data_IF_970524131222
#
_entry.id   IF_970524131222
#
_cell.length_a   1.000
_cell.length_b   1.000
_cell.length_c   1.000
_cell.angle_alpha   90.00
_cell.angle_beta   90.00
_cell.angle_gamma   90.00
#
_symmetry.space_group_name_H-M   'P 1'
#
loop_
_entity.id
_entity.type
_entity.pdbx_description
1 polymer ?
#
# COMPACT_ATOMS: atom_id res chain seq x y z
N UNK A 1 14.26 -12.86 18.84
CA UNK A 1 14.95 -11.55 18.89
C UNK A 1 13.95 -10.13 19.60
N UNK A 2 15.03 -9.43 20.50
CA UNK A 2 14.57 -8.07 20.87
C UNK A 2 13.76 -7.41 20.50
N UNK A 3 12.71 -6.45 20.51
CA UNK A 3 12.26 -5.22 19.74
C UNK A 3 13.71 -4.33 19.46
N UNK A 4 14.58 -3.78 20.29
CA UNK A 4 15.45 -2.75 20.56
C UNK A 4 16.34 -3.68 19.48
N UNK A 5 16.54 -5.49 19.30
CA UNK A 5 17.87 -5.82 18.62
C UNK A 5 17.67 -6.03 16.78
N UNK A 6 15.57 -6.15 17.04
CA UNK A 6 15.64 -5.95 15.38
C UNK A 6 15.31 -4.73 15.04
N UNK A 7 15.42 -3.16 15.15
CA UNK A 7 15.63 -2.12 15.23
C UNK A 7 17.14 -1.95 14.91
N UNK A 8 17.98 -2.33 15.79
CA UNK A 8 19.16 -2.50 15.48
C UNK A 8 19.47 -2.86 14.04
N UNK A 9 19.46 -4.24 13.89
CA UNK A 9 19.76 -4.94 12.60
C UNK A 9 18.88 -4.42 11.72
N UNK A 10 17.92 -3.78 11.84
CA UNK A 10 17.30 -2.90 10.37
C UNK A 10 18.27 -1.22 10.04
N UNK A 11 18.88 -0.75 11.21
CA UNK A 11 19.22 0.15 10.79
C UNK A 11 20.82 -0.17 10.13
N UNK A 12 21.56 -1.23 10.51
CA UNK A 12 22.22 -1.75 9.93
C UNK A 12 22.45 -2.58 8.81
N UNK A 13 21.11 -3.11 8.77
CA UNK A 13 21.30 -3.51 7.01
C UNK A 13 20.84 -2.18 6.21
N UNK A 14 20.07 -1.49 6.76
CA UNK A 14 19.81 -0.14 5.87
C UNK A 14 20.66 0.85 5.69
N UNK A 15 21.75 0.93 6.41
CA UNK A 15 23.34 1.39 5.61
C UNK A 15 24.26 0.61 4.86
N UNK A 16 24.22 -0.81 4.67
CA UNK A 16 24.57 -1.66 3.59
C UNK A 16 23.66 -1.59 2.37
N UNK A 17 22.52 -1.41 2.66
CA UNK A 17 21.73 -1.31 1.22
C UNK A 17 21.91 -0.45 0.37
N UNK A 18 21.88 0.44 0.17
CA UNK A 18 22.95 1.58 -0.64
C UNK A 18 24.06 0.87 -1.35
N UNK A 19 24.65 0.28 -0.79
CA UNK A 19 25.91 -0.01 -1.47
C UNK A 19 26.20 -1.49 -2.58
N UNK A 20 24.42 -2.14 -1.80
CA UNK A 20 24.15 -3.76 -2.66
C UNK A 20 23.27 -3.39 -3.68
N UNK A 21 22.35 -2.25 -3.10
CA UNK A 21 21.10 -2.21 -4.48
C UNK A 21 20.92 -0.81 -4.95
N UNK A 22 22.01 -0.29 -5.34
CA UNK A 22 22.34 1.04 -6.01
C UNK A 22 21.24 1.30 -7.13
N UNK A 23 20.66 0.65 -7.92
CA UNK A 23 19.65 0.89 -8.48
C UNK A 23 18.25 1.15 -7.48
N UNK A 24 17.74 0.60 -6.69
CA UNK A 24 16.90 0.65 -5.57
C UNK A 24 16.94 2.25 -5.40
N UNK A 25 17.95 2.45 -5.01
CA UNK A 25 18.24 3.76 -4.44
C UNK A 25 18.41 4.69 -5.16
N UNK A 26 18.52 4.82 -6.33
CA UNK A 26 18.50 5.27 -7.71
C UNK A 26 16.84 5.62 -7.99
N UNK A 27 16.21 4.45 -8.27
CA UNK A 27 14.40 4.61 -8.05
C UNK A 27 14.42 5.31 -7.25
N UNK A 28 14.22 4.96 -5.99
CA UNK A 28 13.60 6.34 -4.68
C UNK A 28 14.15 7.72 -5.17
N UNK A 29 15.08 8.03 -5.40
CA UNK A 29 15.51 9.72 -5.55
C UNK A 29 14.90 9.72 -6.91
N UNK A 30 14.81 9.47 -7.88
CA UNK A 30 14.15 9.25 -8.93
C UNK A 30 12.82 10.12 -8.87
N UNK A 31 12.23 9.21 -8.03
CA UNK A 31 10.90 9.44 -7.78
C UNK A 31 10.52 10.16 -6.82
N UNK A 32 11.46 10.94 -6.02
CA UNK A 32 11.31 11.85 -4.85
C UNK A 32 11.79 13.15 -5.94
N UNK A 33 12.57 13.31 -6.54
CA UNK A 33 13.02 14.03 -7.47
C UNK A 33 11.87 14.94 -8.34
N UNK A 34 11.32 14.01 -8.49
CA UNK A 34 9.67 14.21 -10.21
C UNK A 34 8.97 14.69 -9.05
N UNK A 35 8.65 13.77 -8.02
CA UNK A 35 7.18 14.18 -7.40
C UNK A 35 7.20 15.61 -6.24
N UNK A 36 8.78 16.07 -5.99
CA UNK A 36 9.17 17.28 -5.41
C UNK A 36 10.24 18.13 -5.86
N UNK A 37 9.88 18.61 -6.61
CA UNK A 37 10.85 19.59 -7.69
C UNK A 37 11.08 20.69 -7.02
N UNK A 38 10.19 21.20 -5.83
CA UNK A 38 10.60 22.27 -4.88
C UNK A 38 12.02 22.26 -3.69
N UNK A 39 12.02 20.29 -3.46
CA UNK A 39 13.07 20.11 -2.60
C UNK A 39 14.08 20.21 -3.21
N UNK A 40 15.04 21.03 -1.81
CA UNK A 40 16.51 20.48 -1.70
C UNK A 40 16.97 19.41 -2.19
N UNK A 41 18.07 19.50 -2.86
CA UNK A 41 19.07 17.81 -2.98
C UNK A 41 19.32 17.77 -1.84
N UNK A 42 19.31 18.07 -0.56
CA UNK A 42 19.79 17.77 1.20
C UNK A 42 18.53 16.99 1.57
N UNK A 43 17.29 17.19 0.92
CA UNK A 43 15.55 16.98 1.66
C UNK A 43 15.84 15.71 0.84
N UNK A 44 16.35 15.90 -0.30
CA UNK A 44 15.54 14.59 -1.35
C UNK A 44 16.95 13.56 -1.02
N UNK A 45 18.07 13.37 -0.38
CA UNK A 45 19.09 12.72 0.18
C UNK A 45 18.48 12.31 1.43
N UNK A 46 18.06 13.17 2.38
CA UNK A 46 17.60 12.71 3.15
C UNK A 46 16.23 11.90 3.15
N UNK A 47 15.33 12.11 2.73
CA UNK A 47 14.06 11.27 2.72
C UNK A 47 14.33 10.05 1.71
N UNK A 48 15.90 9.35 1.02
CA UNK A 48 15.86 8.49 0.63
C UNK A 48 16.70 7.93 1.54
N UNK A 49 17.80 8.24 2.60
CA UNK A 49 17.78 7.49 3.59
C UNK A 49 16.75 7.05 4.06
N UNK A 50 16.20 7.91 5.18
CA UNK A 50 14.97 7.52 5.32
C UNK A 50 13.85 6.53 4.72
N UNK A 51 13.74 6.69 3.81
CA UNK A 51 12.78 5.78 2.66
C UNK A 51 13.40 4.22 2.84
N UNK A 52 14.17 4.28 2.91
CA UNK A 52 15.55 3.17 2.63
C UNK A 52 15.39 2.60 4.18
N UNK A 53 15.29 3.02 5.23
CA UNK A 53 16.10 2.17 6.82
C UNK A 53 14.09 2.00 6.67
N UNK A 54 13.49 3.05 6.49
CA UNK A 54 11.71 2.02 6.79
C UNK A 54 11.11 0.80 5.80
N UNK A 55 12.21 0.62 4.44
CA UNK A 55 11.61 -0.11 3.58
C UNK A 55 12.18 -1.61 4.49
N UNK A 56 13.97 -1.44 4.56
CA UNK A 56 14.26 -2.58 5.97
C UNK A 56 13.61 -2.90 6.36
N UNK A 57 13.30 -1.92 7.42
CA UNK A 57 12.84 -2.40 8.60
C UNK A 57 11.57 -3.06 8.53
N UNK A 58 10.12 -2.74 7.63
CA UNK A 58 9.36 -3.38 7.18
C UNK A 58 9.42 -4.53 6.98
N UNK A 59 10.49 -4.89 6.03
CA UNK A 59 11.06 -6.08 5.89
C UNK A 59 11.10 -7.22 6.89
N UNK A 60 11.91 -6.73 7.33
CA UNK A 60 12.93 -7.24 8.98
C UNK A 60 11.40 -8.06 9.63
N UNK A 61 10.65 -6.44 9.78
CA UNK A 61 9.43 -7.00 11.15
C UNK A 61 8.01 -8.26 10.19
N UNK A 62 8.06 -8.23 9.28
CA UNK A 62 7.43 -9.61 8.20
C UNK A 62 7.51 -10.48 9.57
N UNK A 63 9.00 -10.94 9.60
CA UNK A 63 8.76 -11.99 10.37
C UNK A 63 8.25 -12.38 11.91
N UNK A 64 8.01 -10.87 12.16
CA UNK A 64 7.11 -11.05 13.19
C UNK A 64 5.96 -10.76 12.92
N UNK A 65 5.29 -10.20 12.07
CA UNK A 65 3.77 -10.60 11.36
C UNK A 65 3.07 -11.75 11.06
N UNK A 66 3.88 -12.52 10.21
CA UNK A 66 4.06 -13.73 10.34
C UNK A 66 4.00 -14.75 10.95
N UNK A 67 5.26 -14.64 11.70
CA UNK A 67 5.32 -15.93 13.01
C UNK A 67 5.45 -15.52 14.18
N UNK A 68 4.85 -14.13 15.22
CA UNK A 68 5.03 -14.09 16.46
C UNK A 68 3.20 -14.19 17.09
N UNK A 69 3.66 -14.25 18.46
CA UNK A 69 1.56 -14.01 18.73
C UNK A 69 1.33 -12.92 18.27
N UNK A 70 0.34 -12.73 18.62
CA UNK A 70 -0.79 -11.52 18.34
C UNK A 70 -0.79 -10.08 19.39
N UNK A 71 -0.31 -10.30 20.56
CA UNK A 71 0.12 -9.33 20.93
C UNK A 71 1.34 -9.01 21.00
N UNK A 72 2.69 -9.74 20.43
CA UNK A 72 3.22 -8.99 20.11
C UNK A 72 3.55 -8.13 18.56
N UNK A 73 2.24 -8.28 18.14
CA UNK A 73 1.89 -8.17 16.78
C UNK A 73 1.40 -6.45 17.22
N UNK A 74 0.69 -6.29 18.22
CA UNK A 74 0.11 -5.35 18.97
C UNK A 74 0.98 -4.30 19.63
N UNK A 75 1.83 -5.36 19.80
CA UNK A 75 3.24 -4.16 20.80
C UNK A 75 3.67 -3.16 19.45
N UNK A 76 3.97 -3.43 18.52
CA UNK A 76 4.53 -2.56 17.60
C UNK A 76 3.31 -2.14 16.31
N UNK A 77 2.03 -1.90 16.72
CA UNK A 77 0.84 -1.52 16.21
C UNK A 77 0.12 -0.50 17.16
N UNK A 78 -0.62 0.63 16.33
CA UNK A 78 -1.36 1.00 16.98
C UNK A 78 -2.33 1.47 15.90
N UNK A 79 -3.50 0.92 16.17
CA UNK A 79 -5.18 1.14 15.16
C UNK A 79 -5.35 2.26 15.18
N UNK A 80 -5.72 3.48 14.58
CA UNK A 80 -6.94 4.65 15.04
C UNK A 80 -8.05 4.31 14.38
N UNK A 81 -9.27 4.67 14.27
CA UNK A 81 -10.80 5.00 13.53
C UNK A 81 -11.24 3.96 13.05
N UNK A 82 -10.64 2.95 13.49
CA UNK A 82 -11.42 1.25 13.07
C UNK A 82 -12.84 1.71 13.02
N UNK A 83 -13.31 1.99 13.94
CA UNK A 83 -14.80 2.75 13.99
C UNK A 83 -15.67 2.99 12.71
N UNK A 84 -14.63 3.69 11.57
CA UNK A 84 -15.29 3.86 10.36
C UNK A 84 -15.17 2.75 9.23
N UNK A 85 -14.53 1.88 9.54
CA UNK A 85 -14.75 0.31 9.18
C UNK A 85 -15.61 -0.43 9.10
N UNK A 86 -15.99 -0.55 10.65
CA UNK A 86 -16.78 -1.30 11.49
C UNK A 86 -17.84 -0.70 10.80
N UNK A 87 -18.20 0.48 11.07
CA UNK A 87 -19.96 1.00 10.55
C UNK A 87 -20.33 0.23 9.24
N UNK A 88 -19.02 0.53 7.82
CA UNK A 88 -19.31 -0.20 7.15
C UNK A 88 -19.75 -2.01 6.96
N UNK A 89 -18.75 -2.64 7.70
CA UNK A 89 -18.76 -3.82 7.81
C UNK A 89 -20.34 -4.40 8.47
N UNK A 90 -20.67 -3.30 9.16
CA UNK A 90 -21.97 -3.92 9.92
C UNK A 90 -23.26 -3.59 9.14
N UNK A 91 -23.32 -3.23 8.20
CA UNK A 91 -24.39 -2.62 7.47
C UNK A 91 -24.40 -3.61 6.03
N UNK A 92 -23.20 -4.28 5.94
CA UNK A 92 -22.65 -5.15 4.76
C UNK A 92 -22.32 -4.76 3.62
N UNK A 93 -22.35 -3.50 3.29
CA UNK A 93 -22.53 -2.67 2.34
C UNK A 93 -21.24 -3.28 1.62
N UNK A 94 -21.04 -3.19 0.62
CA UNK A 94 -19.55 -3.72 -0.42
C UNK A 94 -18.70 -2.07 -0.07
N UNK A 95 -17.54 -3.27 0.23
CA UNK A 95 -16.67 -2.05 0.94
C UNK A 95 -15.45 -1.78 0.31
N UNK A 96 -14.12 -1.03 -0.16
CA UNK A 96 -13.07 -1.52 -0.80
C UNK A 96 -12.01 -0.41 0.43
N UNK A 97 -11.65 -1.11 1.31
CA UNK A 97 -10.18 -0.45 1.92
C UNK A 97 -9.15 -0.55 1.00
N UNK A 98 -9.00 0.93 0.87
CA UNK A 98 -8.06 1.49 -0.11
C UNK A 98 -6.62 1.83 0.79
N UNK A 99 -5.59 0.69 0.65
CA UNK A 99 -4.84 0.28 1.01
C UNK A 99 -3.34 0.82 0.51
N UNK A 100 -2.92 2.09 -0.42
CA UNK A 100 -1.92 2.59 -1.17
C UNK A 100 -0.68 2.16 -0.09
N UNK A 101 0.69 1.89 -1.05
CA UNK A 101 1.83 1.34 -0.72
C UNK A 101 2.54 2.03 0.12
N UNK A 102 1.73 2.52 1.04
CA UNK A 102 2.72 2.74 2.09
C UNK A 102 3.55 1.56 2.87
N UNK A 103 4.79 1.77 3.83
CA UNK A 103 5.75 1.10 4.59
C UNK A 103 5.27 0.12 5.12
N UNK A 104 4.04 0.64 5.86
CA UNK A 104 3.44 -0.15 6.83
C UNK A 104 2.43 -1.15 6.35
N UNK A 105 1.85 -0.86 4.93
CA UNK A 105 0.38 -1.53 4.65
C UNK A 105 0.40 -3.24 5.23
N UNK A 106 1.61 -3.81 5.10
CA UNK A 106 2.08 -5.53 5.32
C UNK A 106 1.49 -5.66 7.09
N UNK A 107 1.54 -4.19 7.66
CA UNK A 107 1.38 -4.42 8.97
C UNK A 107 -0.24 -4.04 9.07
N UNK A 108 -0.63 -2.92 8.44
CA UNK A 108 -1.79 -2.76 8.41
C UNK A 108 -3.40 -4.15 8.58
N UNK A 109 -2.62 -4.65 7.04
CA UNK A 109 -3.53 -5.73 6.41
C UNK A 109 -3.44 -7.16 7.83
N UNK A 110 -2.65 -7.02 8.41
CA UNK A 110 -2.08 -8.34 9.51
C UNK A 110 -3.28 -7.80 10.91
N UNK A 111 -3.30 -6.10 11.15
CA UNK A 111 -3.70 -5.83 12.52
C UNK A 111 -5.28 -5.81 11.82
N UNK A 112 -5.95 -5.07 10.55
CA UNK A 112 -7.04 -5.78 10.53
C UNK A 112 -7.64 -7.32 9.99
N UNK A 113 -6.99 -8.14 9.75
CA UNK A 113 -7.26 -9.04 9.45
C UNK A 113 -7.48 -9.92 10.56
N UNK A 114 -6.81 -9.61 11.64
CA UNK A 114 -6.72 -10.15 13.10
C UNK A 114 -8.32 -9.90 13.68
N UNK A 115 -8.92 -8.32 13.21
CA UNK A 115 -10.28 -8.02 13.89
C UNK A 115 -11.35 -8.49 12.74
N UNK A 116 -11.18 -8.03 11.65
CA UNK A 116 -11.67 -8.62 10.34
C UNK A 116 -12.23 -10.06 10.63
N UNK A 117 -13.71 -10.38 10.60
CA UNK A 117 -13.83 -12.17 10.34
C UNK A 117 -13.45 -12.61 8.83
N UNK A 118 -13.56 -11.80 7.89
CA UNK A 118 -13.39 -11.99 6.67
C UNK A 118 -12.91 -11.21 5.74
N UNK A 119 -12.28 -11.58 5.10
CA UNK A 119 -11.74 -10.21 4.07
C UNK A 119 -11.11 -10.90 2.39
N UNK A 120 -11.09 -10.04 1.62
CA UNK A 120 -10.24 -10.26 0.17
C UNK A 120 -9.08 -9.53 -0.42
N UNK A 121 -8.18 -9.74 -0.76
CA UNK A 121 -7.11 -9.21 -1.40
C UNK A 121 -6.86 -9.49 -3.10
N UNK A 122 -6.45 -8.63 -3.75
CA UNK A 122 -5.56 -9.20 -5.06
C UNK A 122 -3.85 -9.49 -4.56
N UNK A 123 -3.74 -10.76 -5.31
CA UNK A 123 -2.55 -11.66 -4.44
C UNK A 123 -1.29 -11.90 -5.79
N UNK A 124 0.11 -11.41 -6.23
CA UNK A 124 0.54 -12.28 -7.42
C UNK A 124 1.69 -13.05 -6.51
N UNK A 125 1.41 -14.18 -6.94
CA UNK A 125 2.31 -15.38 -6.74
C UNK A 125 3.43 -15.13 -6.78
N UNK A 126 4.58 -15.37 -6.11
CA UNK A 126 5.82 -15.56 -6.07
C UNK A 126 6.20 -16.57 -6.98
N UNK A 127 7.30 -16.32 -7.67
CA UNK A 127 8.62 -17.63 -8.76
C UNK A 127 8.84 -18.42 -7.81
N UNK A 128 9.56 -18.41 -6.88
CA UNK A 128 9.65 -19.51 -6.01
C UNK A 128 8.21 -20.22 -5.10
N UNK A 129 8.35 -21.38 -5.13
CA UNK A 129 6.93 -22.01 -4.87
C UNK A 129 6.86 -21.84 -2.91
N UNK A 130 8.27 -21.64 -2.66
CA UNK A 130 8.43 -22.24 -0.83
C UNK A 130 7.87 -20.81 -0.30
N UNK A 131 8.42 -19.74 -1.21
CA UNK A 131 8.76 -18.07 -0.96
C UNK A 131 6.91 -18.23 -0.82
N UNK A 132 6.30 -18.41 -1.67
CA UNK A 132 5.19 -18.40 -2.19
C UNK A 132 4.12 -18.58 -0.96
N UNK A 133 4.59 -19.86 -0.25
CA UNK A 133 3.43 -20.41 0.36
C UNK A 133 3.74 -19.82 1.81
N UNK A 134 5.19 -19.44 1.96
CA UNK A 134 5.36 -18.32 3.56
C UNK A 134 4.63 -17.50 3.29
N UNK A 135 4.77 -16.41 2.39
CA UNK A 135 4.24 -15.65 2.13
C UNK A 135 2.63 -15.21 2.14
N UNK A 136 1.86 -16.08 1.45
CA UNK A 136 0.48 -17.00 1.68
C UNK A 136 0.18 -16.93 3.13
N UNK A 137 0.81 -17.93 3.68
CA UNK A 137 0.51 -18.21 5.11
C UNK A 137 0.39 -16.71 5.88
N UNK A 138 1.49 -16.29 5.85
CA UNK A 138 1.46 -15.25 6.47
C UNK A 138 0.42 -14.44 6.65
N UNK A 139 0.23 -13.76 4.88
CA UNK A 139 -1.01 -12.97 4.76
C UNK A 139 -2.45 -13.51 4.99
N UNK A 140 -2.71 -14.99 4.85
CA UNK A 140 -3.80 -15.54 5.69
C UNK A 140 -3.87 -15.96 7.22
N UNK A 141 -2.89 -15.22 7.96
CA UNK A 141 -2.61 -15.82 9.55
C UNK A 141 -3.58 -15.69 10.13
N UNK A 142 -4.62 -15.24 10.22
CA UNK A 142 -5.79 -14.99 10.62
C UNK A 142 -6.67 -14.33 10.31
N UNK A 143 -8.31 -15.13 10.86
CA UNK A 143 -9.12 -14.88 10.15
C UNK A 143 -9.65 -15.67 9.13
N UNK A 144 -10.36 -15.19 7.79
CA UNK A 144 -10.94 -16.33 6.92
C UNK A 144 -10.23 -14.75 5.80
N UNK A 145 -8.94 -15.20 4.95
CA UNK A 145 -8.09 -14.02 4.18
C UNK A 145 -8.23 -14.66 2.99
N UNK A 146 -9.32 -14.59 2.00
CA UNK A 146 -8.96 -14.99 0.76
C UNK A 146 -7.92 -14.01 -0.25
N UNK A 147 -7.21 -15.24 -1.22
CA UNK A 147 -5.55 -14.32 -2.11
C UNK A 147 -6.27 -14.27 -3.15
N UNK A 148 -6.73 -13.61 -3.91
CA UNK A 148 -7.12 -13.70 -5.07
C UNK A 148 -6.06 -13.53 -6.43
N UNK A 149 -6.09 -14.71 -6.98
CA UNK A 149 -4.92 -14.19 -8.17
C UNK A 149 -5.13 -13.47 -9.16
N UNK A 150 -4.50 -13.09 -10.44
CA UNK A 150 -4.76 -12.55 -11.48
C UNK A 150 -5.64 -13.50 -12.57
N UNK A 151 -5.17 -14.82 -12.06
CA UNK A 151 -6.15 -15.94 -12.99
C UNK A 151 -7.61 -15.73 -12.17
N UNK A 152 -8.03 -15.49 -11.43
CA UNK A 152 -9.26 -15.39 -10.74
C UNK A 152 -10.30 -14.07 -11.19
N UNK A 153 -9.41 -13.09 -11.63
CA UNK A 153 -9.73 -12.18 -12.34
C UNK A 153 -10.79 -11.07 -11.59
N UNK A 154 -11.30 -10.38 -12.45
CA UNK A 154 -12.57 -9.71 -11.68
C UNK A 154 -13.73 -10.04 -11.29
N UNK A 155 -13.67 -11.54 -11.68
CA UNK A 155 -15.35 -12.10 -11.57
C UNK A 155 -14.83 -12.84 -10.13
N UNK A 156 -13.99 -13.09 -9.33
CA UNK A 156 -13.33 -13.53 -8.31
C UNK A 156 -13.83 -12.30 -6.79
N UNK A 157 -13.48 -11.18 -6.84
CA UNK A 157 -13.56 -9.98 -6.10
C UNK A 157 -15.24 -9.42 -6.68
N UNK A 158 -15.76 -9.54 -7.37
CA UNK A 158 -17.76 -9.61 -7.46
C UNK A 158 -17.91 -10.25 -6.67
N UNK A 159 -18.01 -11.60 -6.76
CA UNK A 159 -18.59 -12.63 -5.58
C UNK A 159 -18.09 -12.35 -4.16
N UNK A 160 -17.27 -11.38 -4.10
CA UNK A 160 -16.41 -11.38 -2.32
C UNK A 160 -17.42 -9.77 -1.84
N UNK A 161 -16.96 -9.00 -2.82
CA UNK A 161 -17.79 -7.78 -2.98
C UNK A 161 -19.71 -7.95 -2.30
N UNK A 162 -19.98 -8.98 -3.94
CA UNK A 162 -21.55 -8.98 -3.52
C UNK A 162 -22.04 -9.81 -1.99
N UNK A 163 -21.28 -10.13 -0.89
CA UNK A 163 -21.16 -10.58 0.33
C UNK A 163 -20.94 -10.03 1.49
N UNK A 164 -20.67 -8.57 0.84
CA UNK A 164 -20.39 -7.66 1.85
C UNK A 164 -19.07 -8.27 2.90
N UNK A 165 -18.17 -8.96 2.30
CA UNK A 165 -16.60 -9.31 2.21
C UNK A 165 -15.90 -8.12 1.94
N UNK A 166 -14.95 -7.31 2.52
CA UNK A 166 -14.29 -5.86 2.35
C UNK A 166 -13.08 -6.53 1.24
N UNK A 167 -13.08 -5.76 0.58
CA UNK A 167 -11.32 -5.66 -0.17
C UNK A 167 -10.30 -4.92 -0.12
N UNK A 168 -9.23 -5.43 1.01
CA UNK A 168 -8.20 -4.52 0.78
C UNK A 168 -7.40 -4.35 -0.38
N UNK A 169 -7.45 -3.36 -0.85
CA UNK A 169 -6.55 -3.08 -2.51
C UNK A 169 -5.88 -2.14 -2.53
N UNK A 170 -4.72 -2.25 -3.58
CA UNK A 170 -3.57 -1.44 -3.25
C UNK A 170 -3.45 -1.46 -5.15
N UNK A 171 -4.22 0.04 -5.71
CA UNK A 171 -4.24 0.00 -6.76
C UNK A 171 -2.58 1.11 -7.47
N UNK A 172 -2.27 1.50 -6.65
CA UNK A 172 -1.19 2.77 -6.52
C UNK A 172 0.30 2.19 -7.50
N UNK A 173 0.90 1.26 -7.85
CA UNK A 173 1.66 0.75 -8.21
C UNK A 173 1.29 1.32 -10.09
N UNK A 174 2.35 0.90 -11.09
CA UNK A 174 2.43 0.93 -12.52
C UNK A 174 2.08 -0.57 -12.90
N UNK A 175 1.14 -0.98 -13.26
CA UNK A 175 0.62 -2.17 -13.96
C UNK A 175 0.92 -2.44 -15.49
N UNK A 176 1.67 -1.14 -16.27
CA UNK A 176 1.85 -1.25 -17.78
C UNK A 176 0.69 -0.65 -18.27
N UNK A 177 0.38 -0.33 -19.33
CA UNK A 177 -0.56 -0.21 -20.75
C UNK A 177 -1.41 -0.51 -20.49
N UNK A 178 -1.77 -1.65 -20.89
CA UNK A 178 -2.83 -2.15 -21.21
C UNK A 178 -3.65 -2.42 -19.89
N UNK A 179 -3.55 -2.35 -18.52
CA UNK A 179 -4.43 -2.24 -17.68
C UNK A 179 -4.40 -0.95 -16.72
N UNK A 180 -3.54 0.34 -17.47
CA UNK A 180 -3.89 1.39 -17.01
C UNK A 180 -4.42 2.60 -17.89
N UNK A 181 -5.19 3.61 -17.51
CA UNK A 181 -5.40 5.02 -17.77
C UNK A 181 -4.22 5.88 -17.25
N UNK A 182 -3.98 6.72 -17.79
CA UNK A 182 -3.19 8.07 -17.77
C UNK A 182 -3.86 9.25 -16.72
N UNK A 183 -3.47 9.56 -15.65
CA UNK A 183 -3.84 10.52 -15.17
C UNK A 183 -3.01 10.86 -14.14
N UNK A 184 -3.23 12.19 -13.75
CA UNK A 184 -1.86 12.94 -13.22
C UNK A 184 -1.77 12.35 -12.06
N UNK A 185 -0.26 12.36 -11.44
CA UNK A 185 0.49 11.88 -10.12
C UNK A 185 1.50 13.13 -9.95
N UNK A 186 1.54 13.84 -8.84
CA UNK A 186 2.33 15.06 -8.93
C UNK A 186 2.58 15.63 -10.12
N UNK A 187 1.15 15.57 -10.97
CA UNK A 187 1.33 16.76 -11.92
C UNK A 187 2.00 15.66 -13.47
N UNK A 188 2.19 14.60 -13.06
CA UNK A 188 2.92 13.84 -14.59
C UNK A 188 2.02 12.79 -14.43
N UNK A 189 1.79 12.49 -16.12
CA UNK A 189 0.89 11.88 -16.65
C UNK A 189 1.57 10.51 -16.31
N UNK A 190 0.40 9.36 -15.53
CA UNK A 190 1.12 8.27 -14.68
C UNK A 190 0.16 7.04 -15.13
N UNK A 191 0.16 6.49 -15.52
CA UNK A 191 -0.06 4.97 -15.97
C UNK A 191 -0.51 4.11 -14.19
N UNK A 192 -2.21 4.38 -14.12
CA UNK A 192 -2.77 4.32 -12.78
C UNK A 192 -4.56 3.29 -12.78
N UNK A 193 -4.08 2.05 -12.26
CA UNK A 193 -5.56 1.84 -12.50
C UNK A 193 -6.79 1.96 -12.05
N UNK A 194 -7.30 2.08 -13.19
CA UNK A 194 -8.63 2.63 -13.08
C UNK A 194 -10.01 1.68 -12.07
N UNK A 195 -9.63 0.69 -11.52
CA UNK A 195 -10.43 -0.57 -10.90
C UNK A 195 -11.01 -0.51 -9.61
N UNK A 196 -10.23 1.30 -8.88
CA UNK A 196 -11.18 1.55 -7.57
C UNK A 196 -12.18 1.87 -7.94
N UNK A 197 -12.50 3.15 -8.89
CA UNK A 197 -13.37 3.72 -9.65
C UNK A 197 -14.55 2.50 -10.49
N UNK A 198 -13.99 2.06 -11.19
CA UNK A 198 -14.48 0.62 -12.12
C UNK A 198 -15.56 0.32 -10.65
N UNK A 199 -14.91 -0.65 -9.92
CA UNK A 199 -15.68 -1.20 -8.32
C UNK A 199 -16.97 -0.48 -7.73
N UNK A 200 -16.02 0.64 -7.57
CA UNK A 200 -17.10 1.42 -7.06
C UNK A 200 -18.30 2.12 -7.46
N UNK A 201 -17.68 2.69 -8.88
CA UNK A 201 -19.31 2.72 -9.46
C UNK A 201 -20.28 1.49 -9.91
N UNK A 202 -19.76 0.45 -10.09
CA UNK A 202 -20.62 -1.03 -10.77
C UNK A 202 -20.87 -1.51 -9.52
N UNK A 203 -20.56 -1.34 -8.23
CA UNK A 203 -21.41 -2.18 -6.92
C UNK A 203 -21.73 -0.96 -5.85
N UNK A 204 -21.94 0.17 -6.10
CA UNK A 204 -21.79 0.97 -5.32
C UNK A 204 -21.20 0.87 -4.07
N UNK A 205 -19.64 0.89 -3.98
CA UNK A 205 -18.99 0.88 -3.01
C UNK A 205 -18.46 1.57 -2.45
N UNK A 206 -18.43 1.40 -1.41
CA UNK A 206 -17.46 2.67 -0.14
C UNK A 206 -16.40 2.30 -0.32
N UNK A 207 -15.45 3.28 -1.08
CA UNK A 207 -14.18 3.51 0.01
C UNK A 207 -13.60 4.08 0.94
N UNK A 208 -12.93 3.52 1.85
CA UNK A 208 -12.48 3.54 3.20
C UNK A 208 -10.79 3.42 3.20
N UNK A 209 -9.92 4.71 3.48
CA UNK A 209 -8.40 4.41 3.19
C UNK A 209 -8.06 4.17 4.66
N UNK A 210 -6.94 3.70 4.30
CA UNK A 210 -5.77 2.96 5.58
C UNK A 210 -4.49 3.49 5.06
N UNK A 211 -3.92 4.30 5.96
CA UNK A 211 -2.94 5.08 5.82
C UNK A 211 -1.54 4.45 6.75
N UNK A 212 -1.06 3.86 6.66
CA UNK A 212 0.19 3.51 7.58
C UNK A 212 1.47 4.85 7.95
N UNK A 213 1.97 5.06 8.75
CA UNK A 213 3.56 4.96 9.05
C UNK A 213 3.86 4.36 9.93
N UNK A 214 5.23 4.78 9.69
CA UNK A 214 6.07 3.47 10.39
C UNK A 214 7.33 4.62 11.45
N UNK A 215 6.81 4.89 12.88
CA UNK A 215 7.55 5.58 13.21
C UNK A 215 9.25 4.69 13.61
N UNK A 216 10.18 5.14 12.76
CA UNK A 216 11.40 4.21 12.94
C UNK A 216 12.35 4.48 14.35
N UNK A 217 12.20 5.64 15.01
CA UNK A 217 12.85 5.41 16.26
C UNK A 217 11.82 4.35 16.77
N UNK A 218 10.98 4.30 17.44
CA UNK A 218 9.65 3.91 18.45
C UNK A 218 9.95 2.28 17.95
N UNK A 219 9.88 2.24 16.42
CA UNK A 219 9.61 0.93 15.65
C UNK A 219 7.71 0.49 15.99
N UNK A 220 7.42 1.75 16.11
CA UNK A 220 5.80 1.52 15.93
C UNK A 220 5.32 2.07 14.86
N UNK A 221 4.23 0.94 14.67
CA UNK A 221 3.30 1.44 12.94
C UNK A 221 2.24 2.37 13.59
N UNK A 222 1.77 3.30 13.12
CA UNK A 222 0.62 4.02 13.39
C UNK A 222 -0.39 3.53 11.96
N UNK A 223 -1.52 2.63 12.12
CA UNK A 223 -2.48 2.65 11.30
C UNK A 223 -3.54 3.71 10.99
N UNK A 224 -3.76 4.17 10.67
CA UNK A 224 -4.62 5.39 10.38
C UNK A 224 -6.26 4.37 9.81
N UNK A 225 -7.26 4.04 10.14
CA UNK A 225 -8.61 3.86 9.18
C UNK A 225 -9.42 5.18 8.91
N UNK A 226 -9.23 5.76 7.41
CA UNK A 226 -10.16 7.06 7.48
C UNK A 226 -11.24 6.79 7.35
N UNK A 227 -12.31 7.76 7.51
CA UNK A 227 -13.45 7.78 6.51
C UNK A 227 -13.94 7.09 5.17
N UNK A 228 -15.22 6.92 5.44
CA UNK A 228 -15.41 6.40 3.61
C UNK A 228 -15.50 7.92 3.04
N UNK A 229 -14.92 7.59 1.66
CA UNK A 229 -14.83 9.05 0.54
C UNK A 229 -16.20 9.34 0.16
N UNK A 230 -16.41 10.59 1.17
CA UNK A 230 -17.63 11.39 0.45
C UNK A 230 -18.29 11.25 -0.89
N UNK A 231 -19.10 10.69 -1.48
CA UNK A 231 -19.77 10.99 -2.49
C UNK A 231 -18.70 10.64 -3.66
N UNK A 232 -18.00 9.34 -3.70
CA UNK A 232 -17.13 8.39 -4.11
C UNK A 232 -17.80 7.37 -5.37
N UNK A 233 -17.18 7.18 -6.42
CA UNK A 233 -17.36 8.00 -7.51
C UNK A 233 -18.32 9.27 -7.88
N UNK A 234 -19.29 9.33 -6.83
CA UNK A 234 -20.64 10.16 -7.57
C UNK A 234 -20.84 10.42 -8.87
N UNK A 235 -20.87 11.77 -9.49
CA UNK A 235 -20.78 11.92 -10.91
C UNK A 235 -19.98 11.85 -11.81
N UNK A 236 -18.34 11.64 -10.96
CA UNK A 236 -16.89 11.83 -12.16
C UNK A 236 -17.21 10.38 -13.15
N UNK A 237 -16.53 10.81 -14.07
CA UNK A 237 -16.36 9.98 -15.00
C UNK A 237 -15.08 9.34 -14.35
N UNK A 238 -14.75 7.84 -14.84
CA UNK A 238 -13.59 7.06 -14.24
C UNK A 238 -12.47 7.71 -14.21
N UNK A 239 -11.99 8.34 -14.79
CA UNK A 239 -11.08 9.34 -15.38
C UNK A 239 -10.83 10.24 -14.14
N UNK A 240 -11.35 10.86 -14.16
CA UNK A 240 -11.66 12.01 -12.81
C UNK A 240 -11.67 11.07 -11.08
N UNK A 241 -12.84 10.00 -11.30
CA UNK A 241 -12.56 9.86 -9.73
C UNK A 241 -10.81 8.89 -9.65
N UNK A 242 -10.36 8.60 -10.54
CA UNK A 242 -9.09 7.50 -10.54
C UNK A 242 -7.93 8.54 -10.30
N UNK A 243 -8.24 9.97 -11.03
CA UNK A 243 -7.08 11.39 -10.71
C UNK A 243 -7.37 11.47 -8.93
N UNK A 244 -8.73 11.90 -8.39
CA UNK A 244 -9.05 12.39 -7.38
C UNK A 244 -8.67 11.26 -6.38
N UNK A 245 -8.45 10.27 -6.46
CA UNK A 245 -7.79 9.11 -5.34
C UNK A 245 -6.16 9.12 -5.66
N UNK A 246 -5.96 9.76 -7.19
CA UNK A 246 -4.11 10.02 -6.99
C UNK A 246 -3.96 11.38 -6.19
N UNK A 247 -5.03 12.18 -5.98
CA UNK A 247 -4.89 13.61 -5.45
C UNK A 247 -4.89 13.18 -3.38
N UNK A 248 -5.95 12.52 -3.39
CA UNK A 248 -5.30 11.86 -1.99
C UNK A 248 -4.66 11.06 -1.92
N UNK A 249 -3.83 10.40 -2.57
CA UNK A 249 -2.76 9.76 -2.34
C UNK A 249 -1.72 10.68 -1.79
N UNK A 250 -1.42 11.61 -2.55
CA UNK A 250 -0.46 12.98 -2.84
C UNK A 250 -0.32 13.85 -1.68
N UNK A 251 -1.60 14.12 -0.94
CA UNK A 251 -2.10 14.60 0.37
C UNK A 251 -1.45 13.95 1.15
N UNK A 252 -1.21 12.16 1.32
CA UNK A 252 -1.13 11.29 2.42
C UNK A 252 0.55 11.78 2.52
N UNK A 253 1.28 11.18 1.40
CA UNK A 253 2.68 11.43 0.93
C UNK A 253 3.04 12.75 1.44
N UNK A 254 2.49 13.92 0.71
CA UNK A 254 3.25 14.99 1.24
C UNK A 254 3.22 14.81 2.77
N UNK A 255 2.42 14.56 3.51
CA UNK A 255 2.71 14.55 5.28
C UNK A 255 3.75 13.73 5.60
N UNK A 256 4.36 13.04 5.31
CA UNK A 256 5.70 12.05 5.23
C UNK A 256 6.09 11.58 3.97
N UNK A 257 6.83 12.14 3.38
CA UNK A 257 7.20 12.02 1.79
C UNK A 257 8.08 10.44 2.07
N UNK A 258 8.68 10.04 2.90
CA UNK A 258 9.51 8.91 2.79
C UNK A 258 8.95 7.40 3.29
N UNK A 259 7.47 7.63 3.85
CA UNK A 259 6.76 6.34 4.10
C UNK A 259 6.27 6.23 3.11
N UNK A 260 5.59 6.40 1.70
CA UNK A 260 6.02 6.11 0.48
C UNK A 260 6.66 4.75 -0.17
N UNK A 261 6.19 3.70 -1.11
CA UNK A 261 7.01 2.76 -1.17
C UNK A 261 7.41 3.14 -2.54
N UNK A 262 8.64 3.93 -2.29
CA UNK A 262 9.68 4.59 -3.92
C UNK A 262 10.59 3.70 -4.77
N UNK A 263 10.92 2.43 -3.76
CA UNK A 263 11.57 1.54 -4.14
C UNK A 263 11.02 1.01 -5.77
N UNK A 264 9.86 1.26 -6.00
CA UNK A 264 9.03 0.98 -7.55
C UNK A 264 9.28 1.74 -8.26
N UNK A 265 9.24 1.90 -9.22
CA UNK A 265 9.29 2.44 -10.77
C UNK A 265 7.98 2.90 -10.82
N UNK A 266 7.21 4.07 -10.19
CA UNK A 266 5.92 4.49 -10.00
C UNK A 266 5.42 5.05 -11.64
N UNK A 267 6.99 5.81 -11.95
CA UNK A 267 6.33 6.31 -13.63
C UNK A 267 7.28 5.46 -14.82
N UNK A 268 7.27 4.25 -14.79
CA UNK A 268 7.91 3.28 -15.61
C UNK A 268 7.57 3.74 -17.08
N UNK A 269 5.69 3.34 -17.24
CA UNK A 269 5.18 3.00 -18.31
C UNK A 269 4.67 4.62 -18.43
N UNK A 270 4.94 5.52 -19.54
CA UNK A 270 4.78 6.70 -20.27
C UNK A 270 3.73 6.78 -21.05
N UNK A 271 3.15 7.64 -21.32
CA UNK A 271 2.33 8.21 -22.39
C UNK A 271 2.83 8.14 -24.18
N UNK A 272 2.53 7.67 -24.88
CA UNK A 272 3.40 7.32 -26.04
C UNK A 272 3.89 8.47 -26.74
N UNK A 273 5.38 8.66 -27.08
CA UNK A 273 6.25 9.64 -27.37
C UNK A 273 7.29 10.49 -26.42
N UNK A 274 6.93 10.19 -24.80
CA UNK A 274 7.92 11.04 -23.79
C UNK A 274 8.91 9.54 -23.51
N UNK A 275 9.58 10.22 -22.49
CA UNK A 275 10.79 9.62 -22.53
C UNK A 275 10.82 8.76 -20.87
N UNK A 276 11.50 8.19 -21.06
CA UNK A 276 11.42 7.28 -19.75
C UNK A 276 12.70 7.90 -18.80
N UNK A 277 12.13 8.25 -17.59
CA UNK A 277 12.81 8.37 -16.21
C UNK A 277 13.92 7.65 -16.00
N UNK A 278 13.63 6.90 -15.75
CA UNK A 278 14.66 5.54 -14.83
C UNK A 278 15.85 5.05 -16.10
#
# INVERSE_FOLDING_TARGET
MSHKNRLKLGAFLSWLFPKIAKRRAHIVRTNLRLCFPEASEAQIEDWVKQNIRLTTQSFIDRAVLWYAPLEKIHEISCLTGFENLQKLLDTGEPTIILAPHFIGLDTAATVLTSIVPEGCTMYKSQRNPDMDEIIRKGRARFNIVHLLSRKDGFRGLVRFLRKGIPLYYLPDMDFGRDESIFVPFFNIQSATLPSTAQIAKMFNAKVTPVVTRLDIETGIYHIEQLPALEDFPGEDSIEEATARINQLLEEWIRRDPAQYYWVHRRFKTRPEGEADFY
#
